data_IF_327277019418
#
_entry.id   IF_327277019418
#
_cell.length_a   1.000
_cell.length_b   1.000
_cell.length_c   1.000
_cell.angle_alpha   90.00
_cell.angle_beta   90.00
_cell.angle_gamma   90.00
#
_symmetry.space_group_name_H-M   'P 1'
#
loop_
_entity.id
_entity.type
_entity.pdbx_description
1 polymer ?
#
# COMPACT_ATOMS: atom_id res chain seq x y z
N UNK A 1 -14.02 -24.25 -3.28
CA UNK A 1 -13.36 -22.79 -4.26
C UNK A 1 -13.11 -21.55 -3.38
N UNK A 2 -12.03 -21.37 -2.75
CA UNK A 2 -11.90 -19.97 -2.08
C UNK A 2 -11.71 -18.73 -3.01
N UNK A 3 -12.52 -17.95 -3.19
CA UNK A 3 -12.57 -17.26 -4.54
C UNK A 3 -11.09 -16.05 -4.21
N UNK A 4 -10.85 -15.72 -2.84
CA UNK A 4 -9.86 -14.30 -2.40
C UNK A 4 -9.09 -15.52 -2.30
N UNK A 5 -7.95 -16.43 -2.58
CA UNK A 5 -7.10 -17.24 -2.35
C UNK A 5 -6.97 -16.90 -4.08
N UNK A 6 -7.67 -17.21 -4.76
CA UNK A 6 -7.48 -17.32 -6.67
C UNK A 6 -7.66 -15.82 -6.69
N UNK A 7 -7.97 -15.07 -6.57
CA UNK A 7 -7.65 -13.17 -6.71
C UNK A 7 -6.22 -13.35 -5.90
N UNK A 8 -5.81 -13.24 -5.17
CA UNK A 8 -4.42 -13.02 -4.78
C UNK A 8 -2.91 -13.59 -5.73
N UNK A 9 -3.53 -14.90 -6.17
CA UNK A 9 -2.84 -15.62 -6.60
C UNK A 9 -2.18 -15.00 -8.44
N UNK A 10 -3.79 -14.49 -8.55
CA UNK A 10 -3.57 -13.94 -10.38
C UNK A 10 -3.29 -12.37 -9.61
N UNK A 11 -3.39 -12.04 -9.25
CA UNK A 11 -3.26 -10.41 -8.99
C UNK A 11 -0.93 -10.43 -8.45
N UNK A 12 -0.85 -11.08 -7.57
CA UNK A 12 0.56 -11.55 -7.75
C UNK A 12 1.57 -12.33 -8.96
N UNK A 13 0.64 -13.08 -9.92
CA UNK A 13 1.23 -13.72 -11.26
C UNK A 13 1.38 -12.21 -12.00
N UNK A 14 -0.01 -11.43 -12.42
CA UNK A 14 0.08 -10.25 -13.11
C UNK A 14 1.26 -9.34 -12.99
N UNK A 15 1.25 -8.78 -11.24
CA UNK A 15 2.42 -7.72 -10.84
C UNK A 15 3.84 -8.48 -11.39
N UNK A 16 4.14 -9.85 -10.99
CA UNK A 16 5.56 -10.18 -11.37
C UNK A 16 5.74 -10.78 -12.98
N UNK A 17 4.51 -10.36 -13.88
CA UNK A 17 4.79 -10.50 -15.12
C UNK A 17 5.27 -8.56 -15.66
N UNK A 18 4.10 -8.19 -15.39
CA UNK A 18 5.00 -6.14 -15.41
C UNK A 18 5.62 -6.01 -14.89
N UNK A 19 6.41 -6.24 -13.09
CA UNK A 19 7.80 -5.52 -12.75
C UNK A 19 8.40 -6.69 -12.46
N UNK A 20 8.89 -7.47 -13.30
CA UNK A 20 10.15 -8.38 -12.98
C UNK A 20 10.82 -8.15 -12.22
N UNK A 21 11.73 -7.08 -12.38
CA UNK A 21 12.68 -6.37 -11.36
C UNK A 21 12.21 -6.07 -9.97
N UNK A 22 11.17 -5.95 -9.74
CA UNK A 22 10.82 -5.82 -8.32
C UNK A 22 11.10 -6.94 -7.78
N UNK A 23 11.77 -6.18 -6.24
CA UNK A 23 11.79 -7.22 -5.21
C UNK A 23 11.22 -6.70 -3.66
N UNK A 24 10.90 -7.63 -3.12
CA UNK A 24 9.71 -7.70 -2.30
C UNK A 24 10.37 -8.41 -0.60
N UNK A 25 10.86 -7.52 0.02
CA UNK A 25 11.03 -8.40 1.80
C UNK A 25 10.00 -7.51 2.66
N UNK A 26 9.33 -8.44 3.43
CA UNK A 26 8.36 -8.59 4.96
C UNK A 26 9.10 -8.62 5.67
N UNK A 27 9.52 -7.94 6.80
CA UNK A 27 10.48 -7.57 8.31
C UNK A 27 9.00 -7.62 8.98
N UNK A 28 8.51 -8.68 10.16
CA UNK A 28 7.91 -8.20 11.30
C UNK A 28 8.41 -7.38 12.51
N UNK A 29 7.91 -6.34 12.98
CA UNK A 29 8.65 -5.52 13.72
C UNK A 29 7.76 -5.86 15.22
N UNK A 30 6.48 -6.32 14.91
CA UNK A 30 5.74 -6.48 16.08
C UNK A 30 4.36 -6.44 16.28
N UNK A 31 3.89 -5.72 17.55
CA UNK A 31 2.43 -6.13 17.46
C UNK A 31 2.33 -4.16 18.27
N UNK A 32 1.13 -3.56 17.74
CA UNK A 32 0.90 -2.58 18.19
C UNK A 32 -0.25 -2.02 18.62
N UNK A 33 -1.05 -1.33 19.35
CA UNK A 33 -3.15 -1.66 19.25
C UNK A 33 -3.78 -2.42 18.61
N UNK A 34 -3.59 -3.67 18.90
CA UNK A 34 -4.36 -5.29 18.76
C UNK A 34 -3.82 -5.12 17.09
N UNK A 35 -2.67 -4.18 16.06
CA UNK A 35 -2.68 -4.75 14.64
C UNK A 35 -0.87 -5.19 14.59
N UNK A 36 -0.34 -5.99 13.70
CA UNK A 36 0.74 -6.56 13.41
C UNK A 36 1.23 -5.06 13.12
N UNK A 37 2.63 -5.18 12.81
CA UNK A 37 3.34 -4.64 12.56
C UNK A 37 4.96 -5.16 11.43
N UNK A 38 4.47 -4.39 10.33
CA UNK A 38 5.27 -5.02 9.08
C UNK A 38 6.75 -3.69 8.68
N UNK A 39 7.73 -3.78 8.08
CA UNK A 39 8.50 -3.15 7.37
C UNK A 39 8.52 -3.77 6.46
N UNK A 40 8.44 -2.91 5.25
CA UNK A 40 8.37 -3.68 3.68
C UNK A 40 8.96 -2.84 2.91
N UNK A 41 10.08 -3.52 2.08
CA UNK A 41 10.89 -3.48 1.59
C UNK A 41 10.49 -3.47 -0.01
N UNK A 42 10.34 -2.56 -0.79
CA UNK A 42 10.24 -2.46 -2.42
C UNK A 42 11.64 -1.94 -2.91
N UNK A 43 12.03 -3.08 -3.45
CA UNK A 43 13.33 -2.65 -4.29
C UNK A 43 12.81 -2.98 -6.11
N UNK A 44 13.70 -1.60 -6.90
CA UNK A 44 13.30 -1.52 -8.16
C UNK A 44 14.64 -1.54 -9.02
N UNK A 45 14.48 -1.06 -10.32
CA UNK A 45 16.07 -0.65 -10.68
C UNK A 45 16.27 1.43 -10.20
N UNK A 46 15.32 1.49 -9.53
CA UNK A 46 15.66 3.18 -9.34
C UNK A 46 15.93 2.70 -7.92
N UNK A 47 15.86 1.33 -6.84
CA UNK A 47 17.05 1.62 -5.78
C UNK A 47 15.44 0.90 -4.80
N UNK A 48 15.94 1.60 -3.63
CA UNK A 48 15.19 0.53 -2.64
C UNK A 48 14.74 1.99 -1.38
N UNK A 49 12.85 1.89 -1.45
CA UNK A 49 12.39 2.39 -0.05
C UNK A 49 11.74 1.38 0.82
N UNK A 50 11.31 1.73 1.66
CA UNK A 50 10.74 1.05 2.82
C UNK A 50 9.12 2.11 3.05
N UNK A 51 8.20 0.90 3.39
CA UNK A 51 6.69 1.31 3.61
C UNK A 51 6.74 0.88 5.30
N UNK A 52 5.83 1.44 6.26
CA UNK A 52 5.49 0.67 7.57
C UNK A 52 4.07 0.55 6.68
N UNK A 53 3.84 -1.31 7.36
CA UNK A 53 2.45 -2.12 7.21
C UNK A 53 1.79 -2.51 8.43
N UNK A 54 0.57 -2.00 8.33
CA UNK A 54 -0.64 -1.97 9.31
C UNK A 54 -1.63 -3.57 9.31
N UNK A 55 -1.86 -4.64 9.90
CA UNK A 55 -2.41 -5.73 9.38
C UNK A 55 -3.56 -5.84 11.02
N UNK A 56 -4.66 -5.92 10.57
CA UNK A 56 -5.43 -6.41 11.77
C UNK A 56 -5.11 -7.51 12.20
N UNK A 57 -5.74 -7.60 13.90
CA UNK A 57 -5.06 -8.92 14.47
C UNK A 57 -5.91 -10.26 14.35
N UNK A 58 -6.68 -10.07 13.26
CA UNK A 58 -7.89 -11.36 12.72
C UNK A 58 -7.23 -11.95 11.66
N UNK A 59 -5.66 -11.05 10.83
CA UNK A 59 -4.81 -11.82 9.77
C UNK A 59 -3.98 -12.70 10.87
N UNK A 60 -3.50 -13.91 10.43
CA UNK A 60 -2.58 -14.78 11.05
C UNK A 60 -1.08 -14.50 10.44
N UNK A 61 -1.65 -14.62 8.48
CA UNK A 61 -0.19 -14.80 7.41
C UNK A 61 0.15 -13.56 7.49
N UNK A 62 1.53 -13.20 6.99
CA UNK A 62 2.49 -12.03 6.94
C UNK A 62 1.77 -11.94 5.35
N UNK A 63 1.58 -10.29 5.44
CA UNK A 63 1.27 -9.40 3.86
C UNK A 63 2.11 -10.01 2.95
N UNK A 64 0.83 -10.54 1.91
CA UNK A 64 1.91 -10.34 0.48
C UNK A 64 2.09 -9.48 -0.11
N UNK A 65 2.62 -9.24 -1.51
CA UNK A 65 3.05 -8.28 -2.27
C UNK A 65 1.76 -7.79 -2.82
N UNK A 66 1.23 -8.59 -2.99
CA UNK A 66 -0.53 -7.92 -3.41
C UNK A 66 -1.38 -7.44 -2.84
N UNK A 67 -1.26 -7.56 -1.05
CA UNK A 67 -1.92 -7.04 -0.06
C UNK A 67 -1.16 -5.38 0.19
N UNK A 68 0.00 -5.21 0.02
CA UNK A 68 0.53 -4.27 0.25
C UNK A 68 0.73 -3.42 -1.00
N UNK A 69 0.53 -4.35 -2.39
CA UNK A 69 0.69 -3.03 -3.72
C UNK A 69 -0.76 -2.36 -3.59
N UNK A 70 -1.93 -3.40 -3.18
CA UNK A 70 -2.81 -2.94 -2.95
C UNK A 70 -2.94 -1.35 -2.08
N UNK A 71 -3.10 -1.68 -1.14
CA UNK A 71 -3.33 -0.72 -0.03
C UNK A 71 -2.20 0.53 -0.29
N UNK A 72 -1.33 0.75 -0.86
CA UNK A 72 -0.33 1.47 -1.30
C UNK A 72 -0.76 2.10 -2.71
N UNK A 73 -0.94 1.47 -3.87
CA UNK A 73 -1.92 2.18 -4.85
C UNK A 73 -3.48 2.83 -4.21
N UNK A 74 -4.11 2.43 -3.29
CA UNK A 74 -5.42 3.04 -2.53
C UNK A 74 -4.69 4.37 -2.07
N UNK A 75 -3.95 4.23 -1.23
CA UNK A 75 -3.05 5.60 -0.56
C UNK A 75 -2.66 6.43 -1.57
N UNK A 76 -2.29 6.41 -2.89
CA UNK A 76 -1.89 7.34 -4.06
C UNK A 76 -2.78 7.44 -4.49
N UNK A 77 -3.72 6.83 -4.40
CA UNK A 77 -4.79 7.20 -5.54
C UNK A 77 -5.76 8.58 -4.93
N UNK A 78 -5.44 8.22 -3.76
CA UNK A 78 -6.36 8.77 -2.04
C UNK A 78 -6.16 10.63 -2.62
N UNK A 79 -4.75 10.78 -3.04
CA UNK A 79 -3.86 11.86 -2.84
C UNK A 79 -4.53 12.59 -4.60
N UNK A 80 -5.26 12.09 -5.11
CA UNK A 80 -5.42 12.27 -6.34
C UNK A 80 -6.82 13.48 -6.27
N UNK A 81 -7.74 13.09 -5.37
CA UNK A 81 -8.98 13.15 -5.06
C UNK A 81 -8.86 14.41 -3.39
N UNK A 82 -8.54 14.41 -2.78
CA UNK A 82 -7.98 14.63 -1.69
C UNK A 82 -6.75 15.52 -1.47
N UNK A 83 -6.95 17.28 -1.34
CA UNK A 83 -5.47 18.00 -1.64
C UNK A 83 -5.29 18.27 0.03
N UNK A 84 -5.94 18.19 0.77
CA UNK A 84 -5.80 18.67 1.97
C UNK A 84 -6.11 17.81 3.39
N UNK A 85 -5.66 18.01 4.60
CA UNK A 85 -5.73 17.20 5.25
C UNK A 85 -7.14 17.70 5.93
N UNK A 86 -8.03 18.41 5.83
CA UNK A 86 -9.46 19.00 6.03
C UNK A 86 -10.00 18.43 4.93
N UNK A 87 -9.63 17.77 4.14
CA UNK A 87 -10.96 17.07 3.21
C UNK A 87 -10.79 15.77 3.20
N UNK A 88 -8.99 14.98 4.08
CA UNK A 88 -9.02 13.82 4.60
C UNK A 88 -9.60 13.60 5.59
N UNK A 89 -9.83 14.61 6.39
CA UNK A 89 -10.72 14.84 7.71
C UNK A 89 -12.29 14.66 7.18
N UNK A 90 -12.96 14.91 6.62
CA UNK A 90 -14.46 15.10 6.20
C UNK A 90 -14.51 13.65 5.22
N UNK A 91 -13.79 13.55 4.39
CA UNK A 91 -14.05 12.04 3.59
C UNK A 91 -13.67 11.16 4.19
N UNK A 92 -12.85 10.89 5.02
CA UNK A 92 -12.69 9.59 5.82
C UNK A 92 -12.95 9.58 6.77
N UNK A 93 -13.72 10.14 7.79
CA UNK A 93 -14.57 10.54 8.95
C UNK A 93 -13.20 10.51 10.32
N UNK A 94 -11.87 11.56 10.02
CA UNK A 94 -11.06 11.86 11.13
C UNK A 94 -11.76 12.35 12.24
N UNK A 95 -11.80 12.28 13.60
CA UNK A 95 -12.20 12.53 14.32
C UNK A 95 -11.10 13.96 15.00
N UNK A 96 -10.14 13.88 14.63
CA UNK A 96 -8.64 14.61 15.09
C UNK A 96 -8.13 15.02 13.93
N UNK A 97 -8.13 16.61 13.87
CA UNK A 97 -7.57 17.04 13.07
C UNK A 97 -6.08 16.77 12.89
N UNK A 98 -5.52 16.52 14.12
CA UNK A 98 -3.63 16.63 14.20
C UNK A 98 -3.82 14.96 13.70
N UNK A 99 -4.57 13.90 14.21
CA UNK A 99 -4.42 12.52 12.96
C UNK A 99 -4.19 12.69 11.76
N UNK A 100 -5.27 13.51 11.13
CA UNK A 100 -6.03 13.96 9.20
C UNK A 100 -4.43 14.73 8.54
N UNK A 101 -3.64 15.45 9.60
CA UNK A 101 -2.64 16.35 9.17
C UNK A 101 -1.44 15.07 9.24
N UNK A 102 -1.29 14.00 10.19
CA UNK A 102 -0.37 13.25 10.42
C UNK A 102 -0.31 12.15 9.25
N UNK A 103 -1.10 12.08 9.21
CA UNK A 103 -1.92 10.28 7.59
C UNK A 103 -1.06 10.87 6.68
N UNK A 104 -2.16 12.32 6.41
CA UNK A 104 -2.15 13.12 4.78
C UNK A 104 -0.54 13.20 4.46
N UNK A 105 0.24 13.52 5.39
CA UNK A 105 1.60 13.37 5.35
C UNK A 105 2.24 12.55 5.31
N UNK A 106 1.79 11.31 6.01
CA UNK A 106 2.65 9.85 5.92
C UNK A 106 1.80 9.44 3.75
N UNK A 107 1.24 9.53 3.44
CA UNK A 107 0.37 9.47 2.33
C UNK A 107 1.00 10.38 1.44
N UNK A 108 1.89 11.48 1.51
CA UNK A 108 2.27 12.31 0.75
C UNK A 108 4.10 11.46 0.57
N UNK A 109 4.22 11.41 2.02
CA UNK A 109 5.70 11.01 2.15
C UNK A 109 5.85 9.31 1.05
N UNK A 110 4.53 8.85 0.95
CA UNK A 110 4.70 7.46 0.22
C UNK A 110 4.39 7.44 -1.06
N UNK A 111 3.43 8.81 -1.48
CA UNK A 111 3.39 8.81 -2.80
C UNK A 111 4.89 9.31 -3.71
N UNK A 112 5.56 9.78 -2.75
CA UNK A 112 7.13 10.08 -3.25
C UNK A 112 7.83 9.32 -3.20
N UNK A 113 7.89 8.00 -2.35
CA UNK A 113 8.51 6.97 -2.37
C UNK A 113 7.96 6.09 -3.39
N UNK A 114 6.56 5.88 -3.97
CA UNK A 114 6.42 5.32 -5.32
C UNK A 114 6.94 5.74 -6.36
N UNK A 115 6.53 7.07 -6.78
CA UNK A 115 7.42 8.42 -7.33
C UNK A 115 8.98 7.49 -7.70
N UNK A 116 9.34 7.97 -7.01
CA UNK A 116 11.12 7.51 -6.96
C UNK A 116 11.37 6.27 -7.27
N UNK A 117 10.06 5.02 -7.04
CA UNK A 117 10.73 3.53 -7.60
C UNK A 117 10.13 3.65 -9.01
N UNK A 118 9.56 4.95 -9.63
CA UNK A 118 8.83 4.50 -10.88
C UNK A 118 7.60 3.85 -10.45
N UNK A 119 6.93 3.92 -9.95
CA UNK A 119 5.69 3.96 -9.76
C UNK A 119 4.49 4.84 -10.31
N UNK A 120 4.77 5.99 -10.47
CA UNK A 120 3.99 7.38 -10.77
C UNK A 120 3.33 6.69 -11.82
N UNK A 121 3.86 6.36 -13.41
CA UNK A 121 3.55 6.23 -14.84
C UNK A 121 3.09 5.00 -14.76
N UNK A 122 2.90 3.73 -14.16
CA UNK A 122 1.90 2.23 -13.73
C UNK A 122 1.19 2.42 -12.55
N UNK A 123 1.15 3.70 -11.70
CA UNK A 123 -0.19 2.95 -10.73
C UNK A 123 -1.30 3.07 -11.55
N UNK A 124 -1.63 3.38 -12.83
CA UNK A 124 -3.05 3.24 -13.73
C UNK A 124 -3.26 1.36 -13.75
N UNK A 125 -2.12 0.96 -14.02
CA UNK A 125 -2.06 -0.46 -14.40
C UNK A 125 -2.43 -1.55 -13.06
N UNK A 126 -1.86 -1.13 -12.12
CA UNK A 126 -1.94 -1.45 -10.69
C UNK A 126 -3.26 -1.66 -10.67
N UNK A 127 -3.83 -0.28 -10.51
CA UNK A 127 -5.05 0.15 -10.06
C UNK A 127 -5.95 -0.87 -11.08
N UNK A 128 -5.51 -1.36 -12.70
CA UNK A 128 -6.76 -1.97 -13.21
C UNK A 128 -6.44 -3.76 -12.50
N UNK A 129 -5.13 -4.14 -12.27
CA UNK A 129 -5.15 -5.36 -11.28
C UNK A 129 -6.02 -5.70 -10.17
N UNK A 130 -6.38 -4.51 -9.64
CA UNK A 130 -6.98 -4.34 -8.32
C UNK A 130 -8.30 -4.50 -8.67
N UNK A 131 -9.12 -4.06 -9.26
CA UNK A 131 -10.06 -3.75 -9.17
C UNK A 131 -11.07 -4.44 -9.17
N UNK A 132 -10.51 -6.14 -8.97
CA UNK A 132 -11.73 -7.31 -8.34
C UNK A 132 -10.94 -7.63 -7.37
N UNK A 133 -9.99 -6.97 -6.59
CA UNK A 133 -9.11 -7.48 -5.45
C UNK A 133 -10.39 -7.55 -4.09
#
# INVERSE_FOLDING_TARGET
MNRENDYKTLAESAIRVLFPQLKFTVTWIGFSNQQRRFRIWITTDKGKRTFPFFQGSAHNEDPTLSDVLYCLVSDYNTLDYISNPVELMNELGYDSRKEAVRTFKALEEEKEKLDFLGFGDEIEKLSEIFQDY
#
